data_IF_775630271687
#
_entry.id   IF_775630271687
#
_cell.length_a   1.000
_cell.length_b   1.000
_cell.length_c   1.000
_cell.angle_alpha   90.00
_cell.angle_beta   90.00
_cell.angle_gamma   90.00
#
_symmetry.space_group_name_H-M   'P 1'
#
loop_
_entity.id
_entity.type
_entity.pdbx_description
1 polymer ?
#
# COMPACT_ATOMS: atom_id res chain seq x y z
N UNK A 1 7.54 8.26 -17.86
CA UNK A 1 5.94 8.57 -16.55
C UNK A 1 5.31 7.57 -16.02
N UNK A 2 6.38 7.35 -14.48
CA UNK A 2 6.25 6.37 -13.58
C UNK A 2 4.72 6.97 -13.18
N UNK A 3 4.05 6.15 -12.86
CA UNK A 3 2.52 5.66 -12.55
C UNK A 3 2.31 6.32 -10.80
N UNK A 4 1.22 7.30 -10.40
CA UNK A 4 1.39 7.50 -9.12
C UNK A 4 0.50 6.81 -8.14
N UNK A 5 0.72 6.88 -7.48
CA UNK A 5 0.19 5.91 -6.06
C UNK A 5 -1.38 5.63 -6.06
N UNK A 6 -2.01 7.17 -6.79
CA UNK A 6 -3.28 6.88 -6.95
C UNK A 6 -3.57 6.07 -8.29
N UNK A 7 -2.95 6.55 -8.88
CA UNK A 7 -3.20 5.68 -10.63
C UNK A 7 -3.49 4.09 -9.67
N UNK A 8 -2.49 3.57 -9.83
CA UNK A 8 -1.91 2.05 -8.85
C UNK A 8 -3.02 1.69 -8.37
N UNK A 9 -3.74 2.35 -7.15
CA UNK A 9 -5.11 2.17 -6.37
C UNK A 9 -6.43 2.03 -7.46
N UNK A 10 -6.69 2.76 -8.30
CA UNK A 10 -7.62 2.72 -9.40
C UNK A 10 -7.50 1.71 -9.84
N UNK A 11 -6.11 1.21 -10.45
CA UNK A 11 -5.95 0.12 -11.49
C UNK A 11 -6.09 -1.20 -10.25
N UNK A 12 -5.53 -1.04 -9.08
CA UNK A 12 -6.25 -2.13 -7.90
C UNK A 12 -7.55 -2.72 -8.17
N UNK A 13 -8.17 -1.05 -7.73
CA UNK A 13 -9.77 -1.86 -7.87
C UNK A 13 -10.32 -2.14 -9.13
N UNK A 14 -10.21 -1.77 -10.41
CA UNK A 14 -10.61 -2.70 -11.77
C UNK A 14 -10.16 -3.32 -11.73
N UNK A 15 -9.28 -3.84 -11.76
CA UNK A 15 -8.54 -4.99 -11.13
C UNK A 15 -9.58 -5.81 -10.63
N UNK A 16 -9.77 -5.83 -9.38
CA UNK A 16 -10.33 -6.50 -8.44
C UNK A 16 -12.20 -6.58 -8.91
N UNK A 17 -12.60 -5.29 -9.70
CA UNK A 17 -13.87 -5.92 -10.41
C UNK A 17 -13.81 -7.00 -11.38
N UNK A 18 -12.54 -6.67 -12.29
CA UNK A 18 -12.54 -7.74 -13.54
C UNK A 18 -13.02 -9.29 -13.44
N UNK A 19 -13.27 -9.88 -14.28
CA UNK A 19 -13.55 -11.54 -14.22
C UNK A 19 -12.53 -12.29 -14.35
N UNK A 20 -11.24 -11.96 -14.08
CA UNK A 20 -10.10 -12.81 -13.81
C UNK A 20 -10.42 -13.44 -12.62
N UNK A 21 -9.56 -14.80 -12.98
CA UNK A 21 -9.54 -16.19 -11.47
C UNK A 21 -8.62 -15.61 -10.45
N UNK A 22 -7.57 -14.83 -11.02
CA UNK A 22 -6.64 -14.06 -9.94
C UNK A 22 -7.19 -12.88 -9.35
N UNK A 23 -8.20 -12.76 -10.31
CA UNK A 23 -7.88 -11.01 -9.62
C UNK A 23 -8.08 -10.41 -8.29
N UNK A 24 -7.99 -10.88 -7.53
CA UNK A 24 -7.93 -10.87 -5.68
C UNK A 24 -6.54 -10.55 -5.81
N UNK A 25 -6.08 -11.89 -5.99
CA UNK A 25 -4.10 -11.17 -5.91
C UNK A 25 -3.84 -10.33 -6.67
N UNK A 26 -4.11 -10.47 -7.93
CA UNK A 26 -3.50 -9.59 -8.77
C UNK A 26 -3.62 -7.58 -8.24
N UNK A 27 -5.40 -7.62 -7.89
CA UNK A 27 -5.19 -6.66 -6.98
C UNK A 27 -5.07 -5.95 -5.91
N UNK A 28 -4.43 -6.84 -5.04
CA UNK A 28 -3.52 -6.87 -3.73
C UNK A 28 -1.78 -6.59 -4.27
N UNK A 29 -1.41 -7.18 -5.37
CA UNK A 29 -0.14 -6.95 -5.61
C UNK A 29 -0.13 -5.39 -6.35
N UNK A 30 -1.25 -4.31 -7.14
CA UNK A 30 -1.58 -3.40 -7.51
C UNK A 30 -1.26 -2.55 -6.12
N UNK A 31 -2.22 -2.96 -5.72
CA UNK A 31 -2.61 -2.17 -3.81
C UNK A 31 -1.30 -2.14 -2.82
N UNK A 32 -0.26 -2.95 -2.71
CA UNK A 32 0.99 -3.07 -2.72
C UNK A 32 1.75 -2.17 -3.03
N UNK A 33 2.09 -1.77 -4.31
CA UNK A 33 2.93 -1.19 -5.57
C UNK A 33 2.21 0.03 -4.62
N UNK A 34 0.98 0.29 -5.00
CA UNK A 34 0.41 2.02 -4.36
C UNK A 34 0.77 2.50 -3.14
N UNK A 35 0.85 1.54 -2.30
CA UNK A 35 0.99 1.60 -0.78
C UNK A 35 2.75 2.10 -0.36
N UNK A 36 3.90 1.40 -1.05
CA UNK A 36 5.03 1.66 -1.23
C UNK A 36 5.48 2.85 -2.11
N UNK A 37 5.04 3.12 -2.91
CA UNK A 37 4.88 4.74 -3.97
C UNK A 37 4.34 5.62 -2.67
N UNK A 38 3.38 5.06 -1.92
CA UNK A 38 3.09 6.32 -1.02
C UNK A 38 3.83 6.55 0.33
N UNK A 39 4.45 5.55 0.64
CA UNK A 39 5.98 5.78 1.47
C UNK A 39 6.57 6.66 1.04
N UNK A 40 7.09 6.42 -0.11
CA UNK A 40 7.89 7.15 -0.31
C UNK A 40 7.53 9.19 -0.75
N UNK A 41 6.21 8.60 -0.76
CA UNK A 41 5.88 10.62 -0.84
C UNK A 41 5.62 11.12 0.78
N UNK A 42 5.34 10.19 1.47
CA UNK A 42 5.35 10.25 3.14
C UNK A 42 6.55 10.76 3.70
N UNK A 43 8.11 9.91 3.21
CA UNK A 43 9.14 9.92 3.67
C UNK A 43 9.42 11.83 2.87
N UNK A 44 9.26 11.57 1.79
CA UNK A 44 9.86 13.05 0.89
C UNK A 44 8.81 14.34 1.69
N UNK A 45 7.54 14.27 2.19
CA UNK A 45 7.28 15.27 2.73
C UNK A 45 7.62 15.88 3.94
N UNK A 46 8.61 14.63 4.33
CA UNK A 46 9.22 15.00 5.62
C UNK A 46 11.04 15.24 5.53
N UNK A 47 11.09 15.54 4.37
CA UNK A 47 12.71 15.93 4.02
C UNK A 47 13.59 15.30 3.85
N UNK A 48 12.61 13.68 4.18
CA UNK A 48 13.36 12.36 4.33
C UNK A 48 13.49 11.65 3.18
N UNK A 49 14.88 11.58 2.62
CA UNK A 49 15.48 10.33 1.43
C UNK A 49 15.72 8.74 1.98
N UNK A 50 14.70 8.19 1.52
CA UNK A 50 15.35 6.43 2.07
C UNK A 50 16.44 5.83 1.35
N UNK A 51 16.33 6.52 0.11
CA UNK A 51 17.93 6.37 -0.97
C UNK A 51 17.50 4.75 -1.62
N UNK A 52 18.33 3.83 -1.46
CA UNK A 52 17.68 2.32 -1.75
C UNK A 52 17.33 1.55 -0.70
N UNK A 53 16.76 1.89 0.48
CA UNK A 53 17.14 0.98 1.72
C UNK A 53 15.75 -0.02 1.07
N UNK A 54 15.58 -1.05 2.04
CA UNK A 54 14.87 -1.64 1.90
C UNK A 54 13.04 -1.49 2.19
N UNK A 55 11.90 -1.83 2.32
CA UNK A 55 10.64 -1.25 2.69
C UNK A 55 10.31 -1.09 4.14
N UNK A 56 11.07 -2.88 4.44
CA UNK A 56 11.00 -2.61 6.32
C UNK A 56 11.65 -1.68 6.96
N UNK A 57 12.98 -1.27 5.77
CA UNK A 57 13.67 0.16 6.67
C UNK A 57 13.29 1.54 6.54
N UNK A 58 12.40 1.24 5.41
CA UNK A 58 11.22 2.91 4.77
C UNK A 58 10.49 2.81 6.19
N UNK A 59 9.78 1.76 6.52
CA UNK A 59 9.05 1.54 7.76
C UNK A 59 9.16 1.96 8.91
N UNK A 60 10.79 1.79 9.23
CA UNK A 60 11.20 2.69 10.52
C UNK A 60 11.49 3.92 10.44
N UNK A 61 11.89 4.68 9.37
CA UNK A 61 11.87 5.44 9.10
C UNK A 61 10.74 6.33 9.20
N UNK A 62 9.77 5.96 9.02
CA UNK A 62 7.82 6.72 8.99
C UNK A 62 7.69 6.45 10.42
N UNK A 63 8.20 5.50 11.17
CA UNK A 63 7.97 5.42 12.39
C UNK A 63 8.40 6.33 13.14
N UNK A 64 9.91 7.10 12.90
CA UNK A 64 10.37 8.33 13.16
C UNK A 64 10.00 9.38 13.38
N UNK A 65 9.78 9.28 11.98
CA UNK A 65 8.73 11.12 10.75
C UNK A 65 7.79 11.24 11.33
N UNK A 66 6.80 10.42 11.92
CA UNK A 66 5.38 10.52 12.09
C UNK A 66 5.08 10.35 13.17
N UNK A 67 5.84 10.49 14.61
CA UNK A 67 6.13 9.77 16.13
C UNK A 67 4.61 10.56 16.52
N UNK A 68 4.05 9.59 17.34
CA UNK A 68 2.54 10.63 17.74
C UNK A 68 1.44 10.38 17.02
N UNK A 69 1.50 9.56 15.73
CA UNK A 69 0.33 9.53 14.82
C UNK A 69 0.38 8.56 15.02
N UNK A 70 -1.58 7.72 13.94
CA UNK A 70 -1.36 6.50 13.75
C UNK A 70 -0.71 5.99 12.50
N UNK A 71 -0.44 6.68 11.48
CA UNK A 71 0.06 6.32 10.33
C UNK A 71 0.93 5.64 10.34
N UNK A 72 2.24 5.28 11.13
CA UNK A 72 3.22 4.40 10.52
C UNK A 72 2.38 2.81 11.01
N UNK A 73 1.95 2.89 11.96
CA UNK A 73 0.92 1.64 12.79
C UNK A 73 -0.33 1.20 11.32
N UNK A 74 -0.96 2.15 10.50
CA UNK A 74 -1.94 1.52 9.95
C UNK A 74 -1.18 1.16 8.36
N UNK A 75 0.22 2.11 8.32
CA UNK A 75 0.92 1.75 6.49
C UNK A 75 1.93 0.05 7.14
N UNK A 76 2.23 -0.27 8.42
CA UNK A 76 2.47 -0.81 8.35
C UNK A 76 1.77 -2.66 8.60
N UNK A 77 0.49 -2.18 9.11
CA UNK A 77 -0.60 -3.27 8.97
C UNK A 77 -1.11 -3.45 7.85
N UNK A 78 -1.08 -2.28 6.88
CA UNK A 78 -1.31 -2.34 5.48
C UNK A 78 -0.61 -3.70 4.40
N UNK A 79 1.19 -2.90 4.72
CA UNK A 79 2.05 -3.50 3.97
C UNK A 79 2.03 -4.84 4.16
N UNK A 80 2.63 -5.70 5.89
CA UNK A 80 1.99 -6.76 6.03
C UNK A 80 1.03 -7.76 5.12
N UNK A 81 -0.22 -7.18 5.63
CA UNK A 81 -1.36 -8.01 4.70
C UNK A 81 -1.41 -7.74 3.62
N UNK A 82 -1.21 -7.15 3.12
CA UNK A 82 -0.64 -7.27 1.24
C UNK A 82 0.62 -7.92 1.17
N UNK A 83 1.54 -8.30 1.40
CA UNK A 83 2.53 -8.64 1.78
C UNK A 83 1.96 -10.27 1.72
N UNK A 84 1.22 -10.77 2.80
CA UNK A 84 0.95 -11.99 3.27
C UNK A 84 -0.54 -12.54 2.08
N UNK A 85 -1.07 -11.81 1.19
CA UNK A 85 -1.76 -11.89 0.58
C UNK A 85 -1.30 -12.08 -1.09
N UNK A 86 0.16 -11.39 -1.23
CA UNK A 86 0.86 -11.52 -2.84
C UNK A 86 1.65 -12.53 -2.72
N UNK A 87 1.67 -13.25 -1.44
CA UNK A 87 2.31 -14.09 -1.41
C UNK A 87 1.54 -15.99 -1.30
N UNK A 88 1.74 -16.53 -2.82
CA UNK A 88 1.50 -17.81 -2.84
C UNK A 88 2.07 -18.94 -2.37
N UNK A 89 1.29 -20.09 -1.59
CA UNK A 89 2.14 -21.07 -1.13
C UNK A 89 1.10 -22.32 -1.38
N UNK A 90 1.12 -23.49 -1.55
CA UNK A 90 0.58 -24.31 -1.72
C UNK A 90 -0.46 -25.05 -0.98
N UNK A 91 -0.72 -24.29 0.25
CA UNK A 91 -1.63 -24.61 1.27
C UNK A 91 -2.37 -23.35 1.64
N UNK A 92 -1.71 -21.63 1.35
CA UNK A 92 -2.36 -20.67 1.59
C UNK A 92 -3.68 -20.61 0.20
N UNK A 93 -4.73 -20.03 1.35
CA UNK A 93 -6.15 -19.88 0.38
C UNK A 93 -5.75 -18.34 0.04
N UNK A 94 -6.12 -18.38 -1.64
CA UNK A 94 -6.43 -17.18 -1.99
C UNK A 94 -7.18 -15.43 -1.12
N UNK A 95 -6.61 -14.63 -1.18
CA UNK A 95 -7.32 -13.50 -0.23
C UNK A 95 -8.77 -13.46 -1.03
N UNK A 96 -9.56 -13.10 0.44
CA UNK A 96 -10.95 -13.35 -0.11
C UNK A 96 -11.26 -11.72 -0.76
N UNK A 97 -12.13 -11.98 -1.44
CA UNK A 97 -12.95 -10.27 -2.29
C UNK A 97 -12.97 -9.44 -1.10
N UNK A 98 -13.46 -9.46 0.06
CA UNK A 98 -13.84 -8.50 1.15
C UNK A 98 -12.49 -8.22 1.78
N UNK A 99 -11.56 -9.21 1.52
CA UNK A 99 -10.28 -8.75 2.37
C UNK A 99 -10.01 -7.61 1.45
N UNK A 100 -9.44 -8.07 -0.04
CA UNK A 100 -8.51 -7.50 -0.66
C UNK A 100 -9.31 -6.08 -0.99
N UNK A 101 -11.18 -5.96 -1.24
CA UNK A 101 -11.33 -4.92 -1.17
C UNK A 101 -11.46 -3.76 0.11
N UNK A 102 -11.02 -4.08 1.03
CA UNK A 102 -10.89 -3.66 2.67
C UNK A 102 -9.49 -3.00 2.69
N UNK A 103 -8.31 -4.01 1.95
CA UNK A 103 -6.94 -3.75 1.66
C UNK A 103 -6.61 -2.37 1.05
N UNK A 104 -7.56 -2.64 -0.56
CA UNK A 104 -7.75 -1.29 -1.47
C UNK A 104 -8.06 -0.03 -0.58
N UNK A 105 -9.29 0.03 0.15
CA UNK A 105 -9.70 1.17 0.49
C UNK A 105 -9.03 1.50 1.78
N UNK A 106 -8.11 0.50 2.48
CA UNK A 106 -7.11 1.25 3.90
C UNK A 106 -6.29 2.07 3.17
N UNK A 107 -5.39 1.70 1.43
CA UNK A 107 -4.80 2.42 0.93
C UNK A 107 -5.03 3.62 0.35
N UNK A 108 -6.15 3.47 -0.31
CA UNK A 108 -6.36 4.64 -1.06
C UNK A 108 -7.16 5.48 0.45
N UNK A 109 -7.32 5.69 1.51
CA UNK A 109 -7.57 6.64 2.16
C UNK A 109 -6.13 7.20 3.18
N UNK A 110 -5.15 6.40 3.06
CA UNK A 110 -3.83 6.83 3.29
C UNK A 110 -3.28 7.72 2.28
N UNK A 111 -3.64 7.49 1.07
CA UNK A 111 -3.00 8.71 -0.14
C UNK A 111 -4.09 9.86 0.26
N UNK A 112 -5.36 9.48 0.44
CA UNK A 112 -5.67 10.76 0.36
C UNK A 112 -5.82 11.21 1.36
N UNK A 113 -5.58 11.15 2.63
CA UNK A 113 -5.20 11.45 4.11
C UNK A 113 -3.87 12.78 3.45
N UNK A 114 -2.58 11.97 3.02
CA UNK A 114 -1.23 12.61 3.15
C UNK A 114 -1.47 13.39 1.80
N UNK A 115 -2.26 13.58 0.63
CA UNK A 115 -2.71 14.38 0.11
C UNK A 115 -3.01 15.79 0.55
N UNK A 116 -4.20 15.49 1.79
CA UNK A 116 -4.91 16.68 2.38
C UNK A 116 -4.06 17.44 2.87
N UNK A 117 -3.05 16.98 3.59
CA UNK A 117 -1.53 17.27 4.29
C UNK A 117 -0.85 18.34 3.75
N UNK A 118 -0.75 18.20 2.32
CA UNK A 118 0.09 18.83 1.31
C UNK A 118 -0.55 20.32 1.08
N UNK A 119 -1.84 20.17 1.56
CA UNK A 119 -1.92 21.97 1.21
C UNK A 119 -2.48 23.15 1.74
#
# INVERSE_FOLDING_TARGET
MTATAQDLVGRARATLSSSHTDRNRMACWLARTALEAAVDDLLAARDLDAGRANMRSRLTCLQAAYEGTDVPARVEYAWSRLSEACHQHAYKLSPTFAETAHLIATVDAMIGAHVDQRK
#
